data_IF_199563987196
#
_entry.id   IF_199563987196
#
_cell.length_a   1.000
_cell.length_b   1.000
_cell.length_c   1.000
_cell.angle_alpha   90.00
_cell.angle_beta   90.00
_cell.angle_gamma   90.00
#
_symmetry.space_group_name_H-M   'P 1'
#
loop_
_entity.id
_entity.type
_entity.pdbx_description
1 polymer ?
#
# COMPACT_ATOMS: atom_id res chain seq x y z
N UNK A 1 10.40 20.17 18.03
CA UNK A 1 9.45 18.70 18.74
C UNK A 1 9.66 17.72 17.22
N UNK A 2 10.64 16.83 17.30
CA UNK A 2 10.53 16.08 16.55
C UNK A 2 10.25 14.80 16.33
N UNK A 3 8.96 14.67 15.76
CA UNK A 3 8.13 13.17 15.77
C UNK A 3 8.81 12.54 15.42
N UNK A 4 9.67 11.52 16.16
CA UNK A 4 10.36 10.01 16.40
C UNK A 4 9.55 9.28 15.46
N UNK A 5 10.04 8.87 14.32
CA UNK A 5 9.38 7.62 13.40
C UNK A 5 9.35 6.41 15.01
N UNK A 6 8.23 5.94 15.03
CA UNK A 6 8.24 5.35 16.04
C UNK A 6 8.46 3.80 14.79
N UNK A 7 9.28 3.19 15.04
CA UNK A 7 10.29 2.13 14.31
C UNK A 7 9.69 0.92 15.56
N UNK A 8 8.55 0.64 15.13
CA UNK A 8 8.06 -1.02 16.73
C UNK A 8 9.00 -1.92 15.60
N UNK A 9 9.69 -2.35 16.09
CA UNK A 9 10.08 -3.84 15.59
C UNK A 9 9.17 -4.91 14.99
N UNK A 10 8.32 -4.72 13.65
CA UNK A 10 8.09 -5.42 13.73
C UNK A 10 7.95 -7.39 13.92
N UNK A 11 7.84 -7.62 15.16
CA UNK A 11 7.99 -9.23 15.69
C UNK A 11 7.57 -9.81 14.73
N UNK A 12 8.54 -11.17 14.16
CA UNK A 12 8.51 -11.51 13.42
C UNK A 12 6.71 -12.24 12.70
N UNK A 13 6.08 -11.59 11.98
CA UNK A 13 4.69 -12.39 12.29
C UNK A 13 4.56 -13.84 11.67
N UNK A 14 5.69 -14.60 11.22
CA UNK A 14 5.37 -15.74 10.66
C UNK A 14 7.42 -15.86 9.57
N UNK A 15 6.95 -16.81 8.63
CA UNK A 15 7.97 -17.37 7.66
C UNK A 15 7.56 -16.22 6.62
N UNK A 16 6.62 -15.87 6.28
CA UNK A 16 5.91 -14.89 5.05
C UNK A 16 6.95 -14.00 5.40
N UNK A 17 6.87 -14.00 3.71
CA UNK A 17 7.55 -12.11 3.47
C UNK A 17 6.19 -11.32 3.45
N UNK A 18 6.20 -10.30 4.18
CA UNK A 18 5.85 -8.93 4.55
C UNK A 18 5.35 -7.86 3.29
N UNK A 19 5.06 -7.10 3.13
CA UNK A 19 4.95 -5.79 2.63
C UNK A 19 4.30 -4.90 3.06
N UNK A 20 4.98 -3.46 2.80
CA UNK A 20 4.24 -2.25 3.42
C UNK A 20 3.93 -1.82 2.36
N UNK A 21 2.67 -1.60 2.90
CA UNK A 21 1.74 -0.40 1.93
C UNK A 21 1.54 0.64 2.24
N UNK A 22 1.36 1.40 0.59
CA UNK A 22 0.97 2.80 1.54
C UNK A 22 -0.65 3.23 0.49
N UNK A 23 -1.30 3.57 1.31
CA UNK A 23 -3.26 3.71 1.29
C UNK A 23 -3.39 5.17 1.20
N UNK A 24 -3.95 6.09 -0.41
CA UNK A 24 -4.74 7.16 -0.26
C UNK A 24 -6.13 6.66 -0.68
N UNK A 25 -7.22 7.50 0.04
CA UNK A 25 -8.08 6.86 0.51
C UNK A 25 -8.64 8.43 0.46
N UNK A 26 -10.23 8.65 -0.03
CA UNK A 26 -11.44 9.09 0.02
C UNK A 26 -12.39 8.25 0.26
N UNK A 27 -12.83 8.96 1.61
CA UNK A 27 -13.87 8.52 2.41
C UNK A 27 -15.07 9.24 2.54
N UNK A 28 -16.00 8.79 2.92
CA UNK A 28 -17.27 9.67 2.95
C UNK A 28 -17.09 10.25 4.08
N UNK A 29 -18.50 10.71 4.59
CA UNK A 29 -19.10 11.11 6.12
C UNK A 29 -19.62 9.94 6.66
N UNK A 30 -19.88 8.80 6.70
CA UNK A 30 -19.77 7.82 6.87
C UNK A 30 -19.18 6.79 7.08
N UNK A 31 -17.99 7.20 6.79
CA UNK A 31 -16.74 6.58 7.22
C UNK A 31 -16.48 5.49 5.81
N UNK A 32 -17.03 5.38 5.60
CA UNK A 32 -16.89 4.64 3.92
C UNK A 32 -16.16 4.74 2.82
N UNK A 33 -15.30 3.76 2.16
CA UNK A 33 -14.26 3.98 1.12
C UNK A 33 -14.65 4.19 0.07
N UNK A 34 -14.87 5.17 -0.85
CA UNK A 34 -15.45 6.23 -1.84
C UNK A 34 -14.43 5.45 -3.11
N UNK A 35 -13.59 5.31 -2.81
CA UNK A 35 -12.14 5.02 -3.94
C UNK A 35 -10.73 5.12 -3.17
N UNK A 36 -9.76 5.01 -3.59
CA UNK A 36 -8.54 5.20 -3.45
C UNK A 36 -7.34 4.71 -4.55
N UNK A 37 -6.12 4.69 -4.05
CA UNK A 37 -4.84 4.29 -4.51
C UNK A 37 -4.14 3.15 -3.86
N UNK A 38 -3.85 2.30 -3.94
CA UNK A 38 -2.79 1.81 -3.11
C UNK A 38 -1.43 1.46 -3.78
N UNK A 39 -0.04 1.60 -3.08
CA UNK A 39 1.32 1.51 -3.54
C UNK A 39 1.82 0.86 -2.34
N UNK A 40 3.33 1.45 -2.80
CA UNK A 40 4.78 0.94 -1.53
C UNK A 40 5.67 2.08 -1.48
N UNK A 41 6.54 2.15 -0.72
CA UNK A 41 7.80 2.47 -0.27
C UNK A 41 8.49 2.51 -1.65
N UNK A 42 8.96 3.14 -2.12
CA UNK A 42 10.10 2.99 -3.49
C UNK A 42 11.48 2.95 -2.29
N UNK A 43 12.17 2.26 -2.26
CA UNK A 43 13.68 2.53 -1.64
C UNK A 43 14.61 2.81 -2.53
N UNK A 44 14.23 2.34 -3.83
CA UNK A 44 15.43 2.82 -4.93
C UNK A 44 15.04 2.72 -6.14
N UNK A 45 14.15 3.51 -6.69
CA UNK A 45 13.91 3.82 -7.84
C UNK A 45 13.33 4.98 -7.82
N UNK A 46 13.71 6.19 -9.13
CA UNK A 46 13.58 6.95 -9.72
C UNK A 46 12.08 7.21 -10.70
N UNK A 47 11.79 5.77 -10.79
CA UNK A 47 10.60 5.75 -11.36
C UNK A 47 9.31 6.00 -10.73
N UNK A 48 8.35 6.89 -11.21
CA UNK A 48 6.96 7.06 -11.22
C UNK A 48 6.91 6.25 -10.01
N UNK A 49 6.33 7.30 -8.84
CA UNK A 49 5.51 6.16 -8.00
C UNK A 49 4.16 5.31 -8.54
N UNK A 50 4.38 4.08 -8.37
CA UNK A 50 3.29 3.32 -9.31
C UNK A 50 2.28 3.24 -8.21
N UNK A 51 0.84 4.08 -8.24
CA UNK A 51 -0.48 3.85 -7.63
C UNK A 51 -1.17 2.95 -8.56
N UNK A 52 -1.85 2.16 -7.88
CA UNK A 52 -3.10 1.48 -8.54
C UNK A 52 -4.47 2.14 -7.83
N UNK A 53 -5.34 2.30 -8.84
CA UNK A 53 -6.33 3.18 -8.25
C UNK A 53 -7.64 1.71 -7.81
N UNK A 54 -8.65 2.34 -6.91
CA UNK A 54 -9.70 1.73 -6.92
C UNK A 54 -10.82 1.99 -6.44
N UNK A 55 -12.19 1.82 -6.84
CA UNK A 55 -13.34 2.02 -5.68
C UNK A 55 -13.86 1.25 -5.47
N UNK A 56 -14.42 1.71 -3.85
CA UNK A 56 -15.15 0.76 -2.62
C UNK A 56 -14.07 0.60 -2.08
N UNK A 57 -14.76 -0.07 -0.99
CA UNK A 57 -13.73 -1.53 -0.37
C UNK A 57 -13.27 -2.56 -1.23
N UNK A 58 -14.44 -3.50 -1.81
CA UNK A 58 -14.01 -4.57 -2.26
C UNK A 58 -12.56 -3.91 -3.40
N UNK A 59 -12.79 -3.33 -3.90
CA UNK A 59 -11.51 -2.77 -5.16
C UNK A 59 -10.46 -2.49 -4.62
N UNK A 60 -10.34 -2.00 -3.03
CA UNK A 60 -8.89 -2.51 -2.64
C UNK A 60 -8.10 -3.62 -2.51
N UNK A 61 -8.37 -4.64 -2.03
CA UNK A 61 -7.68 -5.89 -2.36
C UNK A 61 -6.97 -5.94 -3.81
N UNK A 62 -7.97 -6.20 -4.62
CA UNK A 62 -7.68 -6.00 -6.42
C UNK A 62 -6.68 -5.19 -6.68
N UNK A 63 -6.49 -4.17 -6.38
CA UNK A 63 -4.94 -2.85 -6.43
C UNK A 63 -4.44 -3.36 -5.58
N UNK A 64 -4.28 -3.78 -4.12
CA UNK A 64 -2.94 -4.23 -3.84
C UNK A 64 -2.34 -5.61 -4.63
N UNK A 65 -3.15 -7.22 -5.05
CA UNK A 65 -2.34 -7.64 -5.77
C UNK A 65 -2.24 -7.25 -6.93
N UNK A 66 -2.73 -6.22 -7.43
CA UNK A 66 -2.25 -5.95 -9.04
C UNK A 66 -0.52 -5.03 -8.43
N UNK A 67 -0.23 -4.31 -7.81
CA UNK A 67 0.31 -3.75 -7.64
C UNK A 67 1.50 -4.90 -6.96
N UNK A 68 1.58 -5.80 -6.46
CA UNK A 68 2.48 -6.73 -6.03
C UNK A 68 2.47 -7.87 -7.01
N UNK A 69 1.59 -7.83 -8.24
CA UNK A 69 2.13 -8.15 -9.53
C UNK A 69 2.84 -7.71 -10.19
N UNK A 70 2.78 -6.30 -10.39
CA UNK A 70 3.62 -5.32 -10.64
C UNK A 70 5.07 -5.55 -10.46
N UNK A 71 5.21 -5.53 -8.69
CA UNK A 71 6.65 -5.37 -8.34
C UNK A 71 7.58 -7.00 -8.77
N UNK A 72 7.06 -7.95 -9.16
CA UNK A 72 7.50 -9.10 -9.48
C UNK A 72 8.07 -9.28 -10.85
N UNK A 73 8.15 -8.11 -11.44
CA UNK A 73 8.92 -8.24 -12.70
C UNK A 73 8.01 -9.48 -13.87
N UNK A 74 8.22 -9.09 -14.84
CA UNK A 74 8.34 -10.08 -15.92
C UNK A 74 9.13 -11.53 -15.48
N UNK A 75 8.52 -12.40 -15.72
CA UNK A 75 9.87 -13.63 -15.17
C UNK A 75 10.94 -14.02 -16.10
#
# INVERSE_FOLDING_TARGET
MVLGRVNMPVEKLSDKQYVVLLLRLLVDADGEIVSGEAGGPEEHSTEIERWVRFRGSDGLLGAVHEWLAARAGPA
#
